data_IF_059078492751
#
_entry.id   IF_059078492751
#
_cell.length_a   1.000
_cell.length_b   1.000
_cell.length_c   1.000
_cell.angle_alpha   90.00
_cell.angle_beta   90.00
_cell.angle_gamma   90.00
#
_symmetry.space_group_name_H-M   'P 1'
#
loop_
_entity.id
_entity.type
_entity.pdbx_description
1 polymer ?
#
# COMPACT_ATOMS: atom_id res chain seq x y z
N UNK A 1 -11.02 5.23 -18.85
CA UNK A 1 -9.73 4.54 -18.51
C UNK A 1 -9.45 3.81 -19.93
N UNK A 2 -9.91 2.80 -21.33
CA UNK A 2 -9.77 2.56 -22.18
C UNK A 2 -10.22 0.55 -21.66
N UNK A 3 -11.26 0.14 -20.47
CA UNK A 3 -11.52 -1.32 -20.08
C UNK A 3 -12.71 -1.29 -20.57
N UNK A 4 -13.23 -2.19 -20.80
CA UNK A 4 -12.30 -3.76 -20.76
C UNK A 4 -11.66 -3.21 -21.85
N UNK A 5 -10.43 -4.52 -21.89
CA UNK A 5 -9.45 -4.21 -23.18
C UNK A 5 -8.54 -5.86 -22.93
N UNK A 6 -9.24 -6.25 -23.58
CA UNK A 6 -9.04 -8.18 -23.93
C UNK A 6 -7.35 -8.55 -23.97
N UNK A 7 -6.91 -7.39 -24.32
CA UNK A 7 -5.21 -7.06 -24.62
C UNK A 7 -4.50 -6.34 -24.16
N UNK A 8 -5.09 -6.06 -22.86
CA UNK A 8 -4.45 -5.32 -21.84
C UNK A 8 -3.65 -4.32 -21.85
N UNK A 9 -3.90 -3.52 -22.85
CA UNK A 9 -2.98 -2.29 -23.44
C UNK A 9 -3.56 -0.53 -23.24
N UNK A 10 -5.25 -0.97 -23.11
CA UNK A 10 -6.07 0.27 -22.90
C UNK A 10 -5.82 1.36 -23.71
N UNK A 11 -5.05 1.39 -25.07
CA UNK A 11 -5.28 2.44 -26.12
C UNK A 11 -6.21 3.03 -25.92
N UNK A 12 -7.59 3.04 -25.91
CA UNK A 12 -8.87 4.04 -26.06
C UNK A 12 -8.86 4.26 -24.81
N UNK A 13 -7.93 4.91 -24.22
CA UNK A 13 -8.33 5.42 -22.91
C UNK A 13 -7.06 6.09 -22.18
N UNK A 14 -6.95 6.60 -21.10
CA UNK A 14 -5.79 7.04 -20.27
C UNK A 14 -5.30 6.13 -19.20
N UNK A 15 -5.93 4.86 -19.56
CA UNK A 15 -5.04 3.77 -18.42
C UNK A 15 -3.85 3.33 -19.73
N UNK A 16 -2.93 2.52 -18.41
CA UNK A 16 -1.62 2.36 -18.83
C UNK A 16 -1.66 0.63 -19.31
N UNK A 17 -2.56 -0.26 -19.34
CA UNK A 17 -2.58 -1.36 -19.66
C UNK A 17 -2.25 -2.27 -18.09
N UNK A 18 -1.46 -1.80 -17.31
CA UNK A 18 -1.70 -2.51 -15.94
C UNK A 18 -2.06 -1.86 -15.02
N UNK A 19 -2.56 -2.45 -13.80
CA UNK A 19 -3.32 -1.99 -12.40
C UNK A 19 -2.61 -1.12 -11.70
N UNK A 20 -0.90 -0.76 -11.87
CA UNK A 20 -1.11 0.36 -11.47
C UNK A 20 -1.26 1.95 -12.22
N UNK A 21 -1.37 1.44 -13.54
CA UNK A 21 -1.37 2.91 -14.44
C UNK A 21 -3.31 2.76 -14.45
N UNK A 22 -4.22 2.07 -14.30
CA UNK A 22 -5.47 1.84 -14.16
C UNK A 22 -6.30 2.35 -13.18
N UNK A 23 -5.94 3.34 -12.28
CA UNK A 23 -6.32 3.77 -11.21
C UNK A 23 -7.24 5.13 -11.75
N UNK A 24 -8.30 5.49 -10.83
CA UNK A 24 -8.79 6.78 -10.63
C UNK A 24 -8.94 7.11 -9.19
N UNK A 25 -9.25 8.54 -9.19
CA UNK A 25 -8.97 9.37 -7.50
C UNK A 25 -9.89 10.62 -7.66
N UNK A 26 -11.20 10.15 -7.20
CA UNK A 26 -12.49 11.48 -7.17
C UNK A 26 -11.83 11.99 -6.08
N UNK A 27 -12.09 13.61 -5.90
CA UNK A 27 -11.35 14.04 -4.82
C UNK A 27 -12.86 15.32 -4.82
N UNK A 28 -13.14 15.54 -3.61
CA UNK A 28 -14.00 16.71 -3.51
C UNK A 28 -14.02 17.51 -2.17
N UNK A 29 -14.34 18.98 -2.35
CA UNK A 29 -14.53 19.20 -0.77
C UNK A 29 -15.36 18.94 0.45
N UNK A 30 -14.46 18.80 1.72
CA UNK A 30 -15.67 18.29 2.74
C UNK A 30 -17.04 18.31 2.70
N UNK A 31 -17.40 16.88 3.52
CA UNK A 31 -18.76 17.14 3.57
C UNK A 31 -18.99 16.97 5.33
N UNK A 32 -17.99 17.03 5.92
CA UNK A 32 -18.09 16.32 7.15
C UNK A 32 -16.90 17.54 8.16
N UNK A 33 -16.82 17.63 9.22
CA UNK A 33 -16.00 18.50 10.30
C UNK A 33 -14.77 17.79 10.56
N UNK A 34 -13.61 18.67 10.67
CA UNK A 34 -11.93 17.82 10.84
C UNK A 34 -11.57 17.38 9.70
N UNK A 35 -12.00 17.15 8.38
CA UNK A 35 -11.39 17.17 7.22
C UNK A 35 -11.44 18.67 5.90
N UNK A 36 -10.65 18.05 5.35
CA UNK A 36 -10.35 19.52 4.75
C UNK A 36 -10.32 19.03 2.93
N UNK A 37 -10.40 17.64 2.64
CA UNK A 37 -10.91 17.32 1.50
C UNK A 37 -11.44 15.62 1.59
N UNK A 38 -12.16 15.10 0.75
CA UNK A 38 -12.40 13.83 0.62
C UNK A 38 -12.15 13.29 -0.78
N UNK A 39 -11.70 12.06 -0.47
CA UNK A 39 -11.43 11.73 -1.39
C UNK A 39 -11.25 9.63 -1.81
N UNK A 40 -12.07 9.57 -3.38
CA UNK A 40 -12.33 7.80 -3.12
C UNK A 40 -11.09 7.65 -4.11
N UNK A 41 -10.92 6.72 -3.94
CA UNK A 41 -9.87 5.64 -4.30
C UNK A 41 -10.61 4.63 -5.52
N UNK A 42 -10.90 4.42 -6.78
CA UNK A 42 -11.06 3.15 -7.54
C UNK A 42 -10.00 2.40 -7.99
N UNK A 43 -10.32 1.13 -7.68
CA UNK A 43 -9.38 0.31 -9.11
C UNK A 43 -10.34 0.03 -10.25
N UNK A 44 -9.64 -0.01 -11.43
CA UNK A 44 -10.53 -0.31 -12.84
C UNK A 44 -9.81 -1.41 -13.54
N UNK A 45 -10.34 -2.37 -13.17
CA UNK A 45 -9.65 -3.63 -14.24
C UNK A 45 -9.71 -3.32 -15.68
N UNK A 46 -8.33 -4.08 -15.77
CA UNK A 46 -7.74 -3.81 -17.35
C UNK A 46 -8.60 -4.82 -18.40
N UNK A 47 -8.88 -6.23 -18.37
CA UNK A 47 -9.29 -6.87 -18.86
C UNK A 47 -10.58 -7.40 -19.01
N UNK A 48 -11.63 -6.82 -18.13
CA UNK A 48 -12.80 -6.91 -17.70
C UNK A 48 -13.38 -5.69 -17.02
N UNK A 49 -14.82 -5.68 -16.81
CA UNK A 49 -15.40 -4.55 -16.44
C UNK A 49 -15.38 -4.18 -14.79
N UNK A 50 -14.65 -4.75 -14.13
CA UNK A 50 -14.73 -4.38 -12.76
C UNK A 50 -14.58 -3.14 -12.47
N UNK A 51 -14.72 -2.46 -11.25
CA UNK A 51 -14.81 -1.50 -10.65
C UNK A 51 -14.72 -1.73 -9.14
N UNK A 52 -13.93 -1.25 -8.42
CA UNK A 52 -13.23 -2.41 -7.42
C UNK A 52 -13.10 -0.90 -6.14
N UNK A 53 -14.07 -0.57 -5.57
CA UNK A 53 -14.02 0.45 -4.16
C UNK A 53 -13.54 0.22 -3.17
N UNK A 54 -13.14 -1.06 -2.95
CA UNK A 54 -12.88 -2.03 -1.26
C UNK A 54 -11.71 -1.49 -0.59
N UNK A 55 -11.48 -0.92 -1.15
CA UNK A 55 -9.97 -0.21 -0.77
C UNK A 55 -9.24 0.92 -0.91
N UNK A 56 -8.38 0.93 -0.08
CA UNK A 56 -7.25 1.71 -0.61
C UNK A 56 -6.12 2.72 -1.30
N UNK A 57 -5.72 3.09 -2.25
CA UNK A 57 -4.31 3.43 -2.48
C UNK A 57 -3.40 3.91 -1.84
N UNK A 58 -2.70 3.82 -0.82
CA UNK A 58 -1.67 4.78 -0.36
C UNK A 58 -0.65 5.39 -1.05
N UNK A 59 -0.55 4.98 -2.83
CA UNK A 59 0.64 5.66 -3.52
C UNK A 59 -0.58 6.47 -3.97
N UNK A 60 -1.45 6.63 -4.59
CA UNK A 60 -2.14 7.81 -5.08
C UNK A 60 -3.08 8.78 -3.61
N UNK A 61 -3.12 8.42 -2.24
CA UNK A 61 -2.70 8.95 -1.31
C UNK A 61 -1.37 10.34 -1.27
N UNK A 62 -1.06 10.47 -2.16
CA UNK A 62 0.38 11.19 -1.99
C UNK A 62 -0.15 12.34 -2.89
N UNK A 63 -1.09 11.78 -3.85
CA UNK A 63 -1.41 13.52 -5.18
C UNK A 63 -2.44 14.19 -4.25
N UNK A 64 -3.26 12.97 -3.50
CA UNK A 64 -4.69 14.29 -2.78
C UNK A 64 -4.41 15.29 -2.50
N UNK A 65 -3.48 15.59 -1.40
CA UNK A 65 -2.99 16.86 -0.63
C UNK A 65 -2.55 17.97 -1.87
N UNK A 66 -1.29 17.37 -2.55
CA UNK A 66 -1.19 18.48 -3.58
C UNK A 66 -2.21 18.66 -4.71
N UNK A 67 -3.17 17.82 -4.89
CA UNK A 67 -3.87 18.22 -6.26
C UNK A 67 -5.14 19.25 -4.75
N UNK A 68 -5.78 18.74 -3.89
CA UNK A 68 -6.28 19.86 -3.52
C UNK A 68 -5.85 20.95 -3.19
N UNK A 69 -4.46 21.51 -2.59
CA UNK A 69 -4.19 22.60 -3.11
C UNK A 69 -4.43 23.54 -4.40
N UNK A 70 -3.79 22.62 -4.96
CA UNK A 70 -3.38 23.18 -6.25
C UNK A 70 -5.13 23.44 -7.60
N UNK A 71 -5.75 22.89 -6.96
CA UNK A 71 -7.11 22.79 -7.30
C UNK A 71 -7.69 23.72 -6.82
N UNK A 72 -7.91 24.34 -5.75
CA UNK A 72 -8.12 25.59 -5.22
C UNK A 72 -9.15 24.81 -3.87
N UNK A 73 -9.86 23.53 -3.80
CA UNK A 73 -9.98 22.81 -2.48
C UNK A 73 -9.63 23.49 -1.58
N UNK A 74 -8.39 23.23 -0.94
CA UNK A 74 -8.01 23.96 0.30
C UNK A 74 -7.12 24.76 0.43
N UNK A 75 -7.25 25.92 0.26
CA UNK A 75 -6.56 26.72 0.55
C UNK A 75 -5.51 27.38 1.48
N UNK A 76 -4.51 27.05 1.64
CA UNK A 76 -3.43 27.46 2.69
C UNK A 76 -3.02 28.59 3.11
N UNK A 77 -2.99 29.51 4.16
CA UNK A 77 -2.15 30.70 4.24
C UNK A 77 -1.24 30.94 3.63
N UNK A 78 -0.81 32.16 3.45
CA UNK A 78 -0.09 32.92 2.67
C UNK A 78 1.45 32.29 3.92
N UNK A 79 2.65 32.05 2.78
CA UNK A 79 3.93 31.83 3.42
C UNK A 79 4.01 30.84 4.11
N UNK A 80 2.97 29.71 4.35
CA UNK A 80 2.96 28.97 5.56
C UNK A 80 4.43 27.57 4.96
N UNK A 81 4.99 27.59 4.12
CA UNK A 81 5.52 26.48 4.14
C UNK A 81 5.01 25.25 3.75
N UNK A 82 5.57 24.44 4.55
CA UNK A 82 5.13 23.39 5.06
C UNK A 82 3.34 23.09 4.92
N UNK A 83 2.62 22.60 4.14
CA UNK A 83 1.00 22.54 4.97
C UNK A 83 0.93 21.07 5.17
N UNK A 84 -0.28 20.71 6.08
CA UNK A 84 -0.89 19.70 6.33
C UNK A 84 -2.44 19.73 5.86
N UNK A 85 -2.66 19.05 4.82
CA UNK A 85 -3.94 18.59 4.29
C UNK A 85 -4.67 17.48 5.13
N UNK A 86 -5.80 17.54 5.68
CA UNK A 86 -6.74 16.02 6.41
C UNK A 86 -7.12 15.91 4.98
N UNK A 87 -7.23 14.31 4.65
CA UNK A 87 -7.89 13.99 3.58
C UNK A 87 -8.68 12.81 5.02
N UNK A 88 -10.19 12.52 3.82
CA UNK A 88 -11.13 12.15 4.86
C UNK A 88 -10.72 10.91 3.02
N UNK A 89 -10.70 9.44 3.44
CA UNK A 89 -10.51 8.61 2.55
C UNK A 89 -12.32 7.80 2.29
N UNK A 90 -12.70 7.95 1.91
CA UNK A 90 -14.29 7.65 1.45
C UNK A 90 -14.26 5.80 1.84
N UNK A 91 -13.33 5.33 0.89
CA UNK A 91 -13.46 4.02 0.94
C UNK A 91 -13.01 2.97 2.36
N UNK A 92 -12.26 3.72 3.33
CA UNK A 92 -11.97 2.88 4.03
C UNK A 92 -12.49 4.23 5.89
N UNK A 93 -13.30 4.78 5.68
CA UNK A 93 -13.52 5.74 7.00
C UNK A 93 -12.49 6.69 7.37
N UNK A 94 -11.21 6.49 7.10
CA UNK A 94 -9.94 6.75 7.60
C UNK A 94 -9.45 8.52 7.59
N UNK A 95 -8.70 8.79 8.47
CA UNK A 95 -8.19 10.11 8.08
C UNK A 95 -6.71 9.81 7.47
N UNK A 96 -5.76 10.55 6.72
CA UNK A 96 -4.98 10.51 5.83
C UNK A 96 -4.45 12.01 6.36
N UNK A 97 -3.33 12.26 6.83
CA UNK A 97 -2.84 13.32 7.14
C UNK A 97 -1.77 13.91 6.19
N UNK A 98 -1.71 14.49 5.39
CA UNK A 98 -1.01 14.75 3.82
C UNK A 98 0.17 16.18 4.11
N UNK A 99 1.49 16.22 4.38
CA UNK A 99 2.74 16.99 4.72
C UNK A 99 2.75 17.23 3.61
N UNK A 100 3.37 18.62 3.13
CA UNK A 100 4.23 18.64 1.59
C UNK A 100 4.25 20.46 1.90
N UNK A 101 5.96 20.69 1.32
CA UNK A 101 5.62 22.33 0.68
C UNK A 101 4.72 22.91 -0.18
N UNK A 102 4.51 24.19 -0.08
CA UNK A 102 3.85 24.91 -1.03
C UNK A 102 4.34 26.15 -1.18
N UNK A 103 4.55 26.66 -2.58
CA UNK A 103 5.35 27.71 -2.52
C UNK A 103 4.10 28.89 -3.43
N UNK A 104 4.13 29.35 -3.60
CA UNK A 104 2.83 30.90 -4.52
C UNK A 104 1.82 30.07 -4.36
N UNK A 105 0.98 29.34 -3.66
CA UNK A 105 0.12 28.95 -3.36
C UNK A 105 -0.16 27.32 -4.26
N UNK A 106 0.84 26.99 -4.68
CA UNK A 106 0.92 25.65 -5.59
C UNK A 106 1.78 24.22 -4.27
N UNK A 107 1.44 23.27 -4.78
CA UNK A 107 2.35 22.48 -4.29
C UNK A 107 3.80 22.20 -4.80
N UNK A 108 4.60 22.18 -3.83
CA UNK A 108 5.95 22.43 -4.67
C UNK A 108 5.83 21.02 -5.33
N UNK A 109 6.57 20.87 -6.46
CA UNK A 109 6.92 18.93 -7.18
C UNK A 109 8.43 18.85 -6.99
N UNK A 110 9.29 19.75 -6.86
CA UNK A 110 10.54 19.77 -7.26
C UNK A 110 10.86 19.49 -5.51
N UNK A 111 12.26 18.57 -5.87
CA UNK A 111 12.71 18.79 -4.55
C UNK A 111 14.56 17.70 -4.52
N UNK A 112 14.82 17.33 -3.47
CA UNK A 112 15.75 16.18 -3.01
C UNK A 112 15.53 14.30 -2.71
N UNK A 113 14.64 14.25 -2.29
CA UNK A 113 13.73 13.38 -1.91
C UNK A 113 13.55 12.17 -3.30
N UNK A 114 14.22 11.29 -3.00
CA UNK A 114 14.08 9.94 -3.81
C UNK A 114 13.19 9.07 -3.12
N UNK A 115 12.79 8.11 -3.70
CA UNK A 115 11.55 7.00 -4.01
C UNK A 115 11.78 5.54 -4.90
N UNK A 116 12.64 4.51 -4.45
CA UNK A 116 12.30 3.60 -4.72
C UNK A 116 11.52 3.18 -5.70
N UNK A 117 11.65 2.82 -6.86
CA UNK A 117 11.04 2.57 -8.26
C UNK A 117 10.61 3.97 -9.06
N UNK A 118 10.86 5.41 -8.62
CA UNK A 118 10.42 6.52 -9.52
C UNK A 118 12.19 6.76 -9.81
N UNK A 119 12.34 7.79 -11.00
CA UNK A 119 13.10 8.23 -11.58
C UNK A 119 13.41 9.53 -11.08
N UNK A 120 14.87 9.95 -10.40
CA UNK A 120 14.97 11.02 -10.25
C UNK A 120 14.85 11.46 -8.50
N UNK A 121 14.63 12.91 -8.57
CA UNK A 121 14.03 13.23 -7.13
C UNK A 121 13.33 14.46 -7.16
N UNK A 122 12.21 14.58 -6.34
CA UNK A 122 10.99 15.31 -5.92
C UNK A 122 10.85 15.72 -4.78
N UNK A 123 9.65 16.39 -4.30
CA UNK A 123 9.42 17.26 -3.84
C UNK A 123 8.92 15.95 -2.52
N UNK A 124 9.05 15.79 -0.83
CA UNK A 124 8.77 15.07 -0.30
C UNK A 124 7.20 15.43 -0.05
N UNK A 125 6.43 14.30 0.24
CA UNK A 125 5.07 14.31 0.59
C UNK A 125 5.10 13.54 1.96
N UNK A 126 4.71 13.84 3.27
CA UNK A 126 4.99 12.79 4.24
C UNK A 126 3.00 12.55 4.19
N UNK A 127 2.57 11.46 4.44
CA UNK A 127 1.66 11.04 4.65
C UNK A 127 1.57 10.35 6.03
N UNK A 128 0.67 10.90 7.27
CA UNK A 128 0.48 9.97 8.69
C UNK A 128 -1.08 9.47 8.38
N UNK A 129 -1.21 8.08 8.45
CA UNK A 129 -2.41 7.59 8.39
C UNK A 129 -2.93 7.56 9.89
N UNK A 130 -3.64 8.12 10.12
CA UNK A 130 -4.14 7.88 11.61
C UNK A 130 -5.86 7.20 11.65
N UNK A 131 -5.63 6.43 13.28
CA UNK A 131 -5.95 5.58 13.44
C UNK A 131 -6.33 4.44 12.24
N UNK A 132 -5.17 3.78 11.63
CA UNK A 132 -5.46 2.88 10.73
C UNK A 132 -6.43 1.53 10.71
N UNK A 133 -6.12 1.18 11.52
CA UNK A 133 -6.54 0.08 12.25
C UNK A 133 -7.90 -0.75 11.93
N UNK A 134 -8.57 -1.63 11.50
CA UNK A 134 -9.72 -1.73 11.20
C UNK A 134 -10.67 -1.30 10.14
N UNK A 135 -9.61 -0.48 9.08
CA UNK A 135 -10.47 -0.31 7.72
C UNK A 135 -11.19 -0.81 7.14
N UNK A 136 -11.23 -2.19 7.03
CA UNK A 136 -12.50 -3.25 6.80
C UNK A 136 -12.92 -4.13 7.75
N UNK A 137 -12.70 -4.30 8.77
CA UNK A 137 -12.75 -5.70 9.60
C UNK A 137 -12.94 -5.23 11.10
N UNK A 138 -12.99 -3.91 11.22
CA UNK A 138 -13.30 -3.39 12.31
C UNK A 138 -12.34 -3.60 13.47
N UNK A 139 -11.01 -4.26 13.17
CA UNK A 139 -9.98 -4.20 14.29
C UNK A 139 -9.07 -4.70 13.42
N UNK A 140 -7.51 -4.68 14.17
CA UNK A 140 -6.12 -4.64 13.93
C UNK A 140 -5.64 -5.96 13.38
N UNK A 141 -6.47 -6.68 14.53
CA UNK A 141 -5.84 -8.22 14.09
C UNK A 141 -7.42 -8.78 14.22
N UNK A 142 -8.25 -8.77 12.60
CA UNK A 142 -9.24 -8.88 12.79
C UNK A 142 -9.93 -10.41 12.99
N UNK A 143 -8.72 -11.65 12.95
CA UNK A 143 -8.95 -12.65 13.20
C UNK A 143 -9.16 -13.22 14.58
N UNK A 144 -8.37 -12.28 15.65
CA UNK A 144 -8.27 -11.94 17.10
C UNK A 144 -7.24 -13.03 17.55
N UNK A 145 -6.68 -13.40 16.71
CA UNK A 145 -4.88 -14.04 16.69
C UNK A 145 -4.03 -13.31 16.23
N UNK A 146 -2.67 -13.17 17.02
CA UNK A 146 -1.42 -12.95 15.95
C UNK A 146 -1.20 -14.11 14.86
N UNK A 147 -1.48 -15.04 14.97
CA UNK A 147 -0.42 -15.85 13.97
C UNK A 147 -2.09 -16.98 14.01
N UNK A 148 -2.00 -17.41 12.55
CA UNK A 148 -3.56 -18.12 11.97
C UNK A 148 -2.83 -19.49 11.94
N UNK A 149 -3.33 -20.39 10.97
CA UNK A 149 -3.06 -21.36 10.54
C UNK A 149 -3.89 -21.65 8.86
N UNK A 150 -3.31 -21.49 7.81
CA UNK A 150 -4.32 -21.97 6.75
C UNK A 150 -3.71 -22.69 5.67
N UNK A 151 -4.06 -24.14 5.38
CA UNK A 151 -3.17 -25.09 4.51
C UNK A 151 -1.93 -25.72 5.11
N UNK A 152 -1.97 -25.59 6.19
CA UNK A 152 -0.70 -25.64 7.67
C UNK A 152 0.58 -25.12 7.01
N UNK A 153 0.46 -23.99 6.97
CA UNK A 153 1.15 -22.40 6.82
C UNK A 153 0.52 -21.16 7.86
N UNK A 154 2.05 -21.23 8.47
CA UNK A 154 1.32 -19.96 9.72
C UNK A 154 1.34 -18.67 8.75
N UNK A 155 -0.13 -17.86 9.39
CA UNK A 155 0.00 -16.59 8.53
C UNK A 155 -0.18 -15.62 9.32
N UNK A 156 -0.10 -14.34 9.97
CA UNK A 156 -0.21 -13.34 10.13
C UNK A 156 -1.25 -12.17 9.43
N UNK A 157 -2.82 -11.99 9.61
CA UNK A 157 -3.65 -11.02 8.95
C UNK A 157 -3.82 -9.86 10.00
N UNK A 158 -3.42 -8.95 9.35
CA UNK A 158 -3.38 -7.50 9.75
C UNK A 158 -4.81 -6.54 8.76
N UNK A 159 -5.10 -5.61 9.39
CA UNK A 159 -5.88 -4.81 8.82
C UNK A 159 -5.58 -3.46 9.19
N UNK A 160 -4.50 -2.70 8.78
CA UNK A 160 -4.34 -1.63 8.59
C UNK A 160 -4.42 -0.59 7.33
N UNK A 161 -4.92 0.06 6.86
CA UNK A 161 -4.89 0.90 5.88
C UNK A 161 -4.95 0.15 4.42
N UNK A 162 -5.43 -1.23 4.73
CA UNK A 162 -5.92 -2.41 4.15
C UNK A 162 -5.33 -3.54 4.65
N UNK A 163 -6.64 -4.49 4.49
CA UNK A 163 -5.96 -6.05 5.23
C UNK A 163 -4.97 -6.78 4.13
N UNK A 164 -4.19 -7.33 4.81
CA UNK A 164 -2.75 -7.62 4.33
C UNK A 164 -2.81 -8.94 5.10
N UNK A 165 -1.95 -10.47 4.46
CA UNK A 165 -1.92 -11.60 4.86
C UNK A 165 -0.43 -11.87 4.72
N UNK A 166 0.30 -12.36 6.07
CA UNK A 166 1.31 -12.16 6.22
C UNK A 166 2.18 -13.57 6.29
N UNK A 167 2.80 -14.82 5.46
CA UNK A 167 3.22 -15.72 5.52
C UNK A 167 4.68 -16.00 5.07
N UNK A 168 5.49 -17.20 6.16
CA UNK A 168 6.85 -17.32 5.76
C UNK A 168 7.57 -17.88 4.38
N UNK A 169 8.02 -17.17 3.80
CA UNK A 169 9.34 -18.10 2.68
C UNK A 169 9.50 -19.38 2.59
N UNK A 170 10.06 -19.45 4.41
CA UNK A 170 10.83 -20.62 4.80
C UNK A 170 9.95 -21.98 4.93
N UNK A 171 8.32 -21.53 5.80
CA UNK A 171 7.39 -22.21 5.65
C UNK A 171 6.34 -23.00 3.99
N UNK A 172 7.04 -22.05 3.33
CA UNK A 172 6.24 -22.03 1.94
C UNK A 172 7.58 -22.89 0.88
N UNK A 173 8.64 -23.12 1.39
CA UNK A 173 9.85 -24.07 1.20
C UNK A 173 10.10 -22.99 -0.25
N UNK A 174 10.21 -21.65 -0.34
CA UNK A 174 10.64 -20.79 -0.92
C UNK A 174 12.10 -20.19 -0.72
N UNK A 175 13.16 -19.40 -1.62
CA UNK A 175 13.43 -18.57 -1.36
C UNK A 175 13.03 -16.92 -1.38
N UNK A 176 12.51 -16.27 -0.22
CA UNK A 176 12.09 -14.96 0.29
C UNK A 176 12.40 -14.03 -0.41
N UNK A 177 13.78 -14.00 -1.55
CA UNK A 177 14.32 -12.87 -2.41
C UNK A 177 13.87 -13.22 -4.11
N UNK A 178 13.11 -14.39 -4.11
CA UNK A 178 12.70 -14.49 -5.50
C UNK A 178 12.52 -12.84 -5.76
N UNK A 179 12.44 -12.41 -7.29
CA UNK A 179 11.71 -11.63 -8.02
C UNK A 179 10.19 -11.78 -8.90
N UNK A 180 9.81 -10.84 -8.90
CA UNK A 180 8.09 -11.22 -9.88
C UNK A 180 8.42 -12.40 -10.85
N UNK A 181 9.13 -12.12 -11.46
CA UNK A 181 8.77 -13.16 -12.73
C UNK A 181 9.20 -14.17 -12.42
N UNK A 182 10.17 -14.66 -11.15
CA UNK A 182 10.17 -16.21 -10.67
C UNK A 182 9.17 -16.40 -9.90
N UNK A 183 8.50 -15.85 -9.37
CA UNK A 183 7.55 -15.41 -8.43
C UNK A 183 5.99 -15.96 -9.53
N UNK A 184 5.79 -15.23 -10.61
CA UNK A 184 5.10 -15.52 -11.34
C UNK A 184 5.27 -17.35 -12.28
N UNK A 185 6.19 -17.70 -12.42
CA UNK A 185 6.63 -18.59 -13.34
C UNK A 185 7.17 -19.82 -12.40
N UNK A 186 7.22 -19.49 -10.67
CA UNK A 186 7.18 -20.88 -9.80
C UNK A 186 5.73 -21.81 -10.09
N UNK A 187 5.79 -23.21 -10.02
CA UNK A 187 5.02 -23.76 -10.12
C UNK A 187 4.23 -24.24 -9.15
N UNK A 188 2.96 -23.71 -9.33
CA UNK A 188 1.93 -23.49 -8.06
C UNK A 188 1.85 -22.56 -6.60
N UNK A 189 3.06 -22.17 -6.99
CA UNK A 189 3.38 -21.02 -5.74
C UNK A 189 1.77 -19.82 -5.69
N UNK A 190 1.24 -19.31 -6.79
CA UNK A 190 0.55 -18.46 -6.71
C UNK A 190 -0.80 -19.35 -6.43
N UNK A 191 -1.29 -20.10 -6.86
CA UNK A 191 -2.25 -20.93 -6.64
C UNK A 191 -2.70 -21.29 -5.15
N UNK A 192 -1.10 -21.61 -4.56
CA UNK A 192 -1.24 -21.96 -3.02
C UNK A 192 -1.23 -20.29 -2.27
N UNK A 193 -0.70 -19.38 -2.50
CA UNK A 193 -1.07 -18.23 -2.37
C UNK A 193 -2.41 -17.55 -2.63
N UNK A 194 -3.06 -17.83 -3.38
CA UNK A 194 -4.44 -17.12 -3.54
C UNK A 194 -5.45 -18.37 -2.59
N UNK A 195 -5.21 -19.47 -2.43
CA UNK A 195 -5.96 -20.09 -1.37
C UNK A 195 -6.06 -20.00 -0.04
N UNK A 196 -4.61 -19.70 0.56
CA UNK A 196 -4.61 -18.95 1.58
C UNK A 196 -5.32 -17.64 1.58
N UNK A 197 -4.84 -16.69 0.34
CA UNK A 197 -5.39 -15.57 0.69
C UNK A 197 -7.06 -15.60 1.26
N UNK A 198 -7.63 -16.51 0.40
CA UNK A 198 -8.93 -16.66 0.33
C UNK A 198 -9.46 -16.71 1.78
N UNK A 199 -9.19 -18.01 2.33
CA UNK A 199 -9.02 -18.40 3.87
C UNK A 199 -8.86 -17.77 4.32
N UNK A 200 -7.84 -16.65 4.71
CA UNK A 200 -7.72 -15.55 5.30
C UNK A 200 -9.06 -14.47 5.51
N UNK A 201 -9.39 -13.92 3.93
CA UNK A 201 -10.62 -13.60 3.50
C UNK A 201 -11.61 -14.12 4.54
N UNK A 202 -12.00 -15.00 4.45
CA UNK A 202 -12.90 -15.74 5.53
C UNK A 202 -13.19 -16.08 6.90
N UNK A 203 -11.40 -15.87 7.23
CA UNK A 203 -11.22 -15.91 8.95
C UNK A 203 -11.36 -14.36 9.07
N UNK A 204 -10.95 -13.17 8.47
CA UNK A 204 -11.30 -12.07 8.62
C UNK A 204 -12.79 -11.48 8.59
N UNK A 205 -13.85 -12.40 8.31
CA UNK A 205 -15.54 -12.12 8.37
C UNK A 205 -15.53 -10.96 6.44
N UNK A 206 -14.55 -11.04 6.15
CA UNK A 206 -14.96 -10.35 4.97
C UNK A 206 -15.41 -10.65 3.67
N UNK A 207 -15.69 -11.91 3.64
CA UNK A 207 -16.46 -13.31 2.87
C UNK A 207 -17.29 -14.43 3.25
N UNK A 208 -18.34 -15.04 2.95
CA UNK A 208 -18.87 -15.64 3.29
C UNK A 208 -18.36 -17.11 2.37
N UNK A 209 -17.80 -16.54 1.22
CA UNK A 209 -17.47 -17.56 0.27
C UNK A 209 -16.75 -17.44 -0.78
N UNK A 210 -15.57 -18.20 -1.17
CA UNK A 210 -14.43 -17.94 -2.21
C UNK A 210 -14.95 -17.12 -3.27
N UNK A 211 -15.74 -17.20 -3.68
CA UNK A 211 -16.51 -16.48 -4.91
C UNK A 211 -16.64 -14.50 -4.72
N UNK A 212 -17.11 -14.35 -3.19
CA UNK A 212 -17.28 -12.94 -2.67
C UNK A 212 -15.95 -12.29 -2.23
N UNK A 213 -15.07 -12.99 -2.19
CA UNK A 213 -13.40 -12.23 -2.04
C UNK A 213 -13.10 -11.42 -2.75
N UNK A 214 -13.13 -10.04 -2.14
CA UNK A 214 -12.75 -8.92 -3.40
C UNK A 214 -11.41 -9.29 -3.94
N UNK A 215 -10.86 -8.66 -4.82
CA UNK A 215 -10.27 -9.13 -6.04
C UNK A 215 -8.87 -8.63 -5.21
N UNK A 216 -8.70 -7.00 -4.67
CA UNK A 216 -7.86 -6.43 -4.61
C UNK A 216 -7.74 -6.45 -2.85
N UNK A 217 -8.62 -7.05 -2.24
CA UNK A 217 -7.76 -7.03 -0.77
C UNK A 217 -8.71 -8.26 -0.03
N UNK A 218 -7.73 -8.54 1.04
CA UNK A 218 -6.42 -8.57 1.38
C UNK A 218 -5.42 -8.96 0.28
N UNK A 219 -4.53 -8.19 0.76
CA UNK A 219 -3.29 -8.50 -0.21
C UNK A 219 -2.55 -9.52 0.85
N UNK A 220 -1.84 -11.00 0.20
CA UNK A 220 -1.16 -11.81 0.60
C UNK A 220 0.66 -11.26 -0.16
N UNK A 221 1.32 -11.63 1.37
CA UNK A 221 2.63 -11.94 0.79
C UNK A 221 3.42 -12.56 1.75
N UNK A 222 4.66 -12.56 1.15
CA UNK A 222 5.61 -13.74 2.33
C UNK A 222 6.64 -12.80 2.42
N UNK A 223 7.04 -12.89 3.34
CA UNK A 223 8.38 -12.89 4.46
C UNK A 223 9.61 -13.34 4.32
N UNK A 224 10.57 -13.01 4.66
CA UNK A 224 11.89 -13.65 4.77
C UNK A 224 12.84 -13.05 5.54
N UNK A 225 13.66 -13.36 6.36
CA UNK A 225 14.73 -12.51 6.77
C UNK A 225 15.91 -11.54 5.85
N UNK A 226 16.44 -10.98 6.60
CA UNK A 226 17.44 -9.44 5.41
C UNK A 226 18.64 -10.53 5.13
N UNK A 227 17.83 -10.44 3.75
CA UNK A 227 19.50 -11.08 3.24
C UNK A 227 20.35 -10.02 1.87
N UNK A 228 21.39 -10.25 1.57
CA UNK A 228 21.49 -9.54 0.44
C UNK A 228 21.76 -10.08 -0.80
N UNK A 229 20.51 -9.31 -1.61
CA UNK A 229 20.39 -10.03 -3.11
C UNK A 229 20.33 -9.12 -4.13
N UNK A 230 20.03 -9.37 -5.45
CA UNK A 230 19.75 -8.69 -6.55
C UNK A 230 18.70 -8.15 -6.39
N UNK A 231 17.81 -6.78 -6.70
CA UNK A 231 17.23 -5.87 -7.29
C UNK A 231 16.16 -6.13 -8.89
N UNK A 232 15.57 -5.52 -8.95
CA UNK A 232 14.77 -5.57 -10.23
C UNK A 232 15.87 -4.97 -11.25
N UNK A 233 16.61 -3.90 -10.40
CA UNK A 233 17.60 -2.87 -11.51
C UNK A 233 18.68 -3.25 -11.88
N UNK A 234 19.04 -4.65 -11.44
CA UNK A 234 20.11 -5.19 -11.27
C UNK A 234 21.28 -4.57 -10.39
N UNK A 235 21.27 -4.04 -9.82
CA UNK A 235 21.76 -4.14 -8.16
C UNK A 235 21.75 -4.77 -6.96
N UNK A 236 22.77 -4.63 -6.21
CA UNK A 236 22.71 -5.87 -4.98
C UNK A 236 22.11 -5.15 -3.55
N UNK A 237 21.41 -5.28 -3.30
CA UNK A 237 20.37 -4.62 -2.03
C UNK A 237 21.44 -5.76 -1.04
N UNK A 238 22.35 -4.64 0.36
CA UNK A 238 22.44 -5.47 1.25
C UNK A 238 21.86 -5.99 2.18
N UNK A 239 21.80 -6.91 2.79
CA UNK A 239 21.00 -7.34 3.97
C UNK A 239 21.22 -6.59 5.53
N UNK A 240 22.03 -5.66 5.73
CA UNK A 240 22.20 -4.81 6.58
C UNK A 240 21.76 -3.68 6.81
N UNK A 241 20.93 -3.29 5.42
CA UNK A 241 20.10 -2.33 4.72
C UNK A 241 18.64 -1.99 5.33
N UNK A 242 18.16 -3.21 5.28
CA UNK A 242 16.62 -3.68 5.80
C UNK A 242 16.78 -4.40 7.51
N UNK A 243 15.83 -3.99 7.54
CA UNK A 243 14.80 -4.88 8.68
C UNK A 243 14.27 -6.17 8.21
N UNK A 244 13.74 -6.38 7.12
CA UNK A 244 12.68 -7.31 6.59
C UNK A 244 12.81 -7.55 5.12
N UNK A 245 12.47 -8.66 4.24
CA UNK A 245 12.44 -8.39 2.77
C UNK A 245 11.18 -9.13 2.58
N UNK A 246 10.01 -8.69 2.11
CA UNK A 246 9.22 -9.02 1.79
C UNK A 246 8.24 -8.71 0.39
N UNK A 247 7.74 -10.27 -0.38
CA UNK A 247 7.40 -10.23 -1.71
C UNK A 247 5.52 -10.10 -1.47
N UNK A 248 5.26 -9.26 -2.58
CA UNK A 248 3.55 -9.20 -2.30
C UNK A 248 2.75 -9.71 -3.59
N UNK A 249 1.59 -10.01 -3.61
CA UNK A 249 0.98 -10.46 -4.63
C UNK A 249 -0.15 -9.00 -4.36
N UNK A 250 -0.67 -8.85 -5.93
CA UNK A 250 -2.20 -7.98 -5.69
C UNK A 250 -2.94 -8.38 -7.10
N UNK A 251 -3.80 -8.67 -7.15
CA UNK A 251 -4.81 -9.29 -7.96
C UNK A 251 -4.18 -10.21 -8.93
N UNK A 252 -3.61 -11.23 -8.12
CA UNK A 252 -3.23 -12.26 -8.70
C UNK A 252 -1.56 -12.22 -9.79
N UNK A 253 -0.86 -11.31 -9.20
CA UNK A 253 0.05 -10.94 -10.09
C UNK A 253 1.34 -10.20 -8.77
N UNK A 254 2.17 -11.07 -8.98
CA UNK A 254 3.38 -10.62 -8.49
C UNK A 254 3.80 -8.42 -8.29
N UNK A 255 4.10 -8.31 -7.17
CA UNK A 255 4.02 -6.65 -7.41
C UNK A 255 5.68 -6.44 -7.35
N UNK A 256 5.89 -5.29 -8.50
CA UNK A 256 7.32 -5.18 -8.60
C UNK A 256 8.07 -4.49 -7.55
N UNK A 257 7.12 -3.27 -6.90
CA UNK A 257 8.02 -3.28 -5.31
C UNK A 257 6.78 -3.60 -4.44
N UNK A 258 6.41 -2.41 -3.58
CA UNK A 258 5.64 -3.05 -2.30
C UNK A 258 4.42 -1.85 -2.22
N UNK A 259 2.81 -2.54 -2.18
CA UNK A 259 1.79 -1.86 -1.86
C UNK A 259 1.62 -0.72 -0.51
N UNK A 260 1.51 0.26 -0.32
CA UNK A 260 1.48 1.23 0.41
C UNK A 260 0.92 1.13 1.74
N UNK A 261 -0.25 0.70 1.47
CA UNK A 261 -1.09 -0.19 2.82
C UNK A 261 -0.84 -1.49 3.28
N UNK A 262 -0.39 -2.16 2.32
CA UNK A 262 0.36 -3.32 3.28
C UNK A 262 1.68 -3.22 3.70
N UNK A 263 2.83 -1.96 3.20
CA UNK A 263 3.93 -2.03 4.63
C UNK A 263 3.29 -1.37 5.68
N UNK A 264 2.13 -0.93 5.43
CA UNK A 264 1.87 0.10 6.83
C UNK A 264 1.43 -1.04 7.55
N UNK A 265 0.58 -2.24 7.35
CA UNK A 265 0.20 -3.26 8.14
C UNK A 265 1.50 -4.38 8.11
N UNK A 266 2.63 -4.23 7.52
CA UNK A 266 3.81 -4.88 7.80
C UNK A 266 4.65 -4.04 8.87
N UNK A 267 4.64 -2.90 8.64
CA UNK A 267 5.34 -1.76 9.86
C UNK A 267 4.72 -2.29 11.19
N UNK A 268 3.31 -2.36 11.08
CA UNK A 268 2.54 -2.67 12.34
C UNK A 268 2.68 -3.96 12.86
N UNK A 269 2.51 -4.93 11.80
CA UNK A 269 2.78 -6.33 12.36
C UNK A 269 4.17 -6.46 13.03
N UNK A 270 5.17 -6.10 12.32
CA UNK A 270 6.35 -5.92 13.43
C UNK A 270 6.67 -5.12 14.24
N UNK A 271 5.39 -4.83 14.91
CA UNK A 271 5.71 -4.21 16.21
C UNK A 271 4.79 -4.83 16.94
N UNK A 272 4.12 -6.17 16.57
CA UNK A 272 3.21 -7.09 17.08
C UNK A 272 4.35 -8.32 17.43
N UNK A 273 4.51 -8.59 19.10
CA UNK A 273 5.57 -9.93 19.65
C UNK A 273 4.98 -11.11 18.87
N UNK A 274 5.64 -11.77 17.96
CA UNK A 274 5.36 -13.34 17.53
C UNK A 274 4.66 -13.31 16.73
N UNK A 275 4.15 -12.10 15.77
CA UNK A 275 3.39 -11.67 14.40
C UNK A 275 4.62 -12.69 13.62
N UNK A 276 4.38 -13.42 12.25
CA UNK A 276 5.29 -13.93 11.44
C UNK A 276 6.16 -12.83 10.76
N UNK A 277 5.84 -11.46 10.88
CA UNK A 277 6.64 -10.22 10.32
C UNK A 277 7.79 -9.70 11.33
N UNK A 278 7.35 -10.12 12.25
CA UNK A 278 8.08 -9.96 13.96
C UNK A 278 8.81 -11.05 14.27
N UNK A 279 9.33 -11.68 13.45
CA UNK A 279 9.61 -13.41 13.75
C UNK A 279 10.85 -13.34 12.75
N UNK A 280 10.46 -12.53 11.56
CA UNK A 280 11.23 -12.15 10.28
C UNK A 280 12.20 -10.88 10.25
N UNK A 281 11.66 -10.09 10.57
CA UNK A 281 11.97 -8.86 10.84
C UNK A 281 13.76 -9.00 12.05
N UNK A 282 14.07 -7.62 12.16
CA UNK A 282 15.59 -7.27 12.75
C UNK A 282 15.17 -7.41 14.64
N UNK A 283 16.04 -7.86 15.06
CA UNK A 283 15.66 -8.17 16.67
C UNK A 283 15.79 -6.67 17.13
N UNK A 284 14.45 -6.31 17.86
CA UNK A 284 14.44 -5.41 18.25
C UNK A 284 13.77 -3.98 17.38
N UNK A 285 12.75 -4.59 16.01
CA UNK A 285 12.12 -4.24 15.46
C UNK A 285 11.04 -3.43 16.09
N UNK A 286 10.28 -4.09 17.24
CA UNK A 286 9.39 -3.32 17.80
C UNK A 286 9.44 -2.11 18.83
N UNK A 287 10.52 -1.72 18.61
CA UNK A 287 11.25 -0.48 19.38
C UNK A 287 11.15 0.45 18.83
N UNK A 288 11.51 0.54 17.13
CA UNK A 288 11.95 1.49 16.30
C UNK A 288 10.32 1.79 15.77
N UNK A 289 10.99 3.59 15.70
CA UNK A 289 10.07 4.32 14.99
C UNK A 289 9.77 4.13 13.52
N UNK A 290 11.13 3.68 12.73
CA UNK A 290 10.74 3.69 11.35
C UNK A 290 10.95 1.94 10.78
N UNK A 291 10.56 1.21 9.90
CA UNK A 291 11.12 0.28 9.38
C UNK A 291 11.77 0.23 7.75
N UNK A 292 13.04 -0.40 7.55
CA UNK A 292 13.42 -0.17 6.42
C UNK A 292 12.78 -1.56 5.63
N UNK A 293 12.10 -1.71 5.01
CA UNK A 293 11.11 -2.49 4.19
C UNK A 293 12.28 -3.26 2.61
N UNK A 294 12.63 -4.11 2.59
CA UNK A 294 13.24 -4.50 1.35
C UNK A 294 12.26 -5.43 0.88
N UNK A 295 12.11 -4.48 -0.65
CA UNK A 295 11.31 -5.04 -1.78
C UNK A 295 11.47 -5.23 -2.96
N UNK A 296 11.26 -5.86 -4.24
CA UNK A 296 12.34 -6.09 -5.36
C UNK A 296 12.58 -4.97 -6.36
N UNK A 297 12.68 -3.90 -6.31
CA UNK A 297 12.62 -2.61 -6.66
C UNK A 297 13.78 -1.97 -6.08
N UNK A 298 14.25 -2.14 -4.29
CA UNK A 298 14.99 -1.60 -3.39
C UNK A 298 14.36 -1.67 -1.96
N UNK A 299 13.61 -0.29 -1.63
CA UNK A 299 13.56 -0.43 -0.08
C UNK A 299 12.92 0.73 0.15
N UNK A 300 11.68 0.65 1.05
CA UNK A 300 10.74 1.09 1.80
C UNK A 300 10.68 1.29 2.89
N UNK A 301 11.20 2.85 3.12
CA UNK A 301 10.71 3.72 4.82
C UNK A 301 8.96 3.46 5.56
N UNK A 302 8.67 2.50 6.46
CA UNK A 302 7.71 2.93 7.22
C UNK A 302 7.18 2.89 8.71
N UNK A 303 7.12 4.29 8.85
CA UNK A 303 6.45 4.34 10.63
C UNK A 303 5.28 3.69 11.01
N UNK A 304 5.33 3.60 11.99
CA UNK A 304 4.18 3.26 12.56
C UNK A 304 4.62 3.17 14.46
N UNK A 305 3.46 4.00 14.55
CA UNK A 305 3.36 4.60 16.15
C UNK A 305 1.58 3.37 16.74
N UNK A 306 2.08 2.61 17.77
CA UNK A 306 1.15 1.79 18.77
C UNK A 306 0.91 2.46 19.68
N UNK A 307 -0.65 3.19 20.36
CA UNK A 307 -0.57 3.44 22.00
C UNK A 307 -0.33 2.41 22.89
N UNK A 308 -0.68 3.07 23.77
CA UNK A 308 -0.18 2.21 25.15
C UNK A 308 -1.23 0.46 25.37
N UNK A 309 -2.52 0.99 24.14
CA UNK A 309 -3.26 -0.28 24.31
C UNK A 309 -3.07 -1.07 23.46
N UNK A 310 -2.10 -0.84 21.98
CA UNK A 310 -1.71 -1.72 21.55
C UNK A 310 -2.23 -1.40 20.42
N UNK A 311 -3.02 -0.55 20.35
CA UNK A 311 -3.77 0.03 18.54
C UNK A 311 -3.13 0.85 17.82
N UNK A 312 -3.31 0.95 16.55
CA UNK A 312 -2.32 1.47 15.27
C UNK A 312 -2.52 3.32 15.70
N UNK A 313 -2.08 3.79 16.73
CA UNK A 313 -2.58 5.71 16.53
C UNK A 313 -2.18 6.05 15.30
N UNK A 314 -0.82 6.16 14.66
CA UNK A 314 -0.61 6.70 13.59
C UNK A 314 0.30 5.63 12.41
N UNK A 315 0.47 5.11 10.97
CA UNK A 315 0.88 4.64 10.13
C UNK A 315 1.87 5.52 9.52
N UNK A 316 3.07 5.61 9.09
CA UNK A 316 3.90 7.18 8.49
C UNK A 316 4.43 6.54 7.34
N UNK A 317 4.66 7.24 5.95
CA UNK A 317 5.35 6.61 5.21
C UNK A 317 5.19 8.26 4.47
N UNK A 318 6.53 7.67 3.33
CA UNK A 318 7.21 9.53 2.61
C UNK A 318 6.94 8.85 1.13
N UNK A 319 6.50 9.87 0.37
CA UNK A 319 6.16 9.41 -0.96
C UNK A 319 6.60 10.88 -1.76
N UNK A 320 6.55 11.22 -2.85
CA UNK A 320 6.49 12.21 -4.28
C UNK A 320 5.24 11.90 -4.58
N UNK A 321 5.33 13.39 -5.21
CA UNK A 321 3.90 13.70 -5.61
C UNK A 321 4.28 14.45 -7.62
N UNK A 322 3.72 14.68 -8.50
CA UNK A 322 4.02 15.63 -9.23
C UNK A 322 2.63 15.49 -10.66
N UNK A 323 1.90 16.40 -10.62
CA UNK A 323 0.75 16.86 -11.77
C UNK A 323 1.70 16.50 -13.16
N UNK A 324 1.09 15.78 -14.44
CA UNK A 324 1.62 15.17 -15.35
C UNK A 324 1.30 16.25 -16.30
N UNK A 325 -0.91 16.06 -16.14
CA UNK A 325 -1.21 16.55 -16.94
C UNK A 325 -3.03 17.71 -16.12
N UNK A 326 -3.17 18.40 -16.90
CA UNK A 326 -4.15 19.52 -16.48
C UNK A 326 -5.28 19.27 -18.19
N UNK A 327 -6.62 18.97 -17.88
CA UNK A 327 -7.24 18.94 -18.52
C UNK A 327 -8.71 18.42 -18.85
N UNK A 328 -9.26 17.86 -20.12
CA UNK A 328 -10.56 17.31 -20.34
C UNK A 328 -10.42 16.00 -20.97
N UNK A 329 -10.74 14.68 -20.55
CA UNK A 329 -10.58 13.49 -21.25
C UNK A 329 -12.17 13.68 -22.08
N UNK A 330 -12.11 12.90 -22.90
CA UNK A 330 -13.12 12.57 -23.95
C UNK A 330 -13.39 11.12 -23.90
N UNK A 331 -14.67 10.52 -23.75
CA UNK A 331 -15.30 9.73 -24.01
C UNK A 331 -16.32 9.79 -25.00
N UNK A 332 -17.14 8.50 -25.78
CA UNK A 332 -18.03 8.37 -26.54
C UNK A 332 -19.34 7.09 -25.92
#
# INVERSE_FOLDING_TARGET
MGSPDPNGRQLDGLGGGISSLSKICVVGPPTRPGVDVEFTFVQVGVKNSDIDYSGNCGNLSSAVGPFAVDSGIFRPLKDSGDVSVRIFNTNTGKVIESTFPVCDGEAVAQGDFAIDGVAGTASKVKLDFMNPGGSKTGGMLPTGNVVDCMDGIRATCVDVGNPSVFVSAEELGIDGTILPDETQNMPRLLERLESIRQKATMMMGMADSPEEVPASIPKICFVSQRNSHMLLSGERLEADSVDVVVRAISVGQPHKALPITTSLSLAVAAKIPGSIVHQHARSGVENKEELVIGHPSGKLVVGAKLDDNGEVERATVYRTARRLMDGIAYWK
#
